data_IF_072939357783
#
_entry.id   IF_072939357783
#
_cell.length_a   1.000
_cell.length_b   1.000
_cell.length_c   1.000
_cell.angle_alpha   90.00
_cell.angle_beta   90.00
_cell.angle_gamma   90.00
#
_symmetry.space_group_name_H-M   'P 1'
#
loop_
_entity.id
_entity.type
_entity.pdbx_description
1 polymer ?
#
# COMPACT_ATOMS: atom_id res chain seq x y z
N UNK A 1 -9.46 45.65 -44.09
CA UNK A 1 -9.98 46.71 -42.67
C UNK A 1 -10.26 46.34 -41.20
N UNK A 2 -10.82 45.22 -41.10
CA UNK A 2 -9.47 45.21 -39.89
C UNK A 2 -9.58 46.37 -38.83
N UNK A 3 -10.58 45.36 -37.46
CA UNK A 3 -9.91 46.01 -36.03
C UNK A 3 -10.05 44.49 -35.22
N UNK A 4 -8.53 44.26 -35.97
CA UNK A 4 -7.41 43.96 -34.44
C UNK A 4 -6.38 44.19 -34.50
N UNK A 5 -6.14 45.02 -33.48
CA UNK A 5 -4.91 45.59 -32.67
C UNK A 5 -5.80 46.64 -31.51
N UNK A 6 -5.86 45.83 -30.52
CA UNK A 6 -5.92 46.94 -29.07
C UNK A 6 -5.88 45.41 -27.80
N UNK A 7 -5.72 44.57 -28.07
CA UNK A 7 -5.03 43.09 -26.84
C UNK A 7 -3.92 43.08 -26.33
N UNK A 8 -3.33 43.57 -26.89
CA UNK A 8 -1.43 43.11 -26.54
C UNK A 8 -0.75 43.79 -25.48
N UNK A 9 -1.63 44.36 -24.65
CA UNK A 9 -1.16 45.37 -23.52
C UNK A 9 -1.76 44.23 -22.13
N UNK A 10 -2.16 42.86 -22.41
CA UNK A 10 -2.96 42.72 -20.85
C UNK A 10 -2.22 41.29 -20.69
N UNK A 11 -1.94 40.17 -21.44
CA UNK A 11 -1.60 38.89 -21.54
C UNK A 11 0.21 38.42 -21.73
N UNK A 12 0.83 38.41 -20.92
CA UNK A 12 1.81 38.43 -20.89
C UNK A 12 2.57 36.78 -21.01
N UNK A 13 1.44 35.94 -20.48
CA UNK A 13 1.36 34.86 -20.04
C UNK A 13 1.17 33.68 -20.83
N UNK A 14 0.32 33.98 -22.16
CA UNK A 14 -0.18 33.14 -23.14
C UNK A 14 0.96 32.71 -24.00
N UNK A 15 1.91 33.61 -24.50
CA UNK A 15 2.83 33.60 -25.30
C UNK A 15 3.95 32.06 -24.90
N UNK A 16 4.56 31.72 -23.56
CA UNK A 16 5.06 30.65 -22.72
C UNK A 16 4.54 29.56 -23.35
N UNK A 17 3.15 29.49 -23.43
CA UNK A 17 2.71 27.73 -23.43
C UNK A 17 2.84 27.23 -24.94
N UNK A 18 2.91 27.83 -26.43
CA UNK A 18 3.10 28.07 -27.37
C UNK A 18 4.22 27.71 -27.91
N UNK A 19 5.95 27.98 -26.98
CA UNK A 19 7.41 27.78 -26.85
C UNK A 19 7.44 26.72 -26.01
N UNK A 20 6.42 25.89 -25.26
CA UNK A 20 6.84 24.76 -24.82
C UNK A 20 6.19 23.50 -25.78
N UNK A 21 5.76 23.90 -26.34
CA UNK A 21 4.91 22.51 -27.12
C UNK A 21 5.92 22.65 -28.81
N UNK A 22 6.19 23.28 -29.25
CA UNK A 22 7.43 22.89 -30.16
C UNK A 22 8.70 22.68 -29.86
N UNK A 23 9.12 23.11 -28.68
CA UNK A 23 10.51 22.48 -27.94
C UNK A 23 10.21 20.58 -27.69
N UNK A 24 8.83 20.91 -27.27
CA UNK A 24 8.59 19.30 -26.96
C UNK A 24 8.86 18.33 -28.24
N UNK A 25 7.70 18.79 -29.31
CA UNK A 25 7.55 18.33 -30.43
C UNK A 25 8.97 18.36 -31.19
N UNK A 26 10.07 18.92 -31.14
CA UNK A 26 11.50 19.21 -31.71
C UNK A 26 12.53 17.76 -31.11
N UNK A 27 11.99 17.93 -29.72
CA UNK A 27 12.61 17.33 -29.02
C UNK A 27 12.72 15.49 -29.53
N UNK A 28 11.13 15.16 -29.40
CA UNK A 28 10.66 13.57 -29.39
C UNK A 28 11.38 13.42 -31.38
N UNK A 29 11.55 14.24 -32.29
CA UNK A 29 11.83 14.35 -33.81
C UNK A 29 13.50 13.89 -33.85
N UNK A 30 14.32 14.70 -32.81
CA UNK A 30 15.61 14.42 -32.74
C UNK A 30 16.50 13.31 -32.38
N UNK A 31 15.58 12.14 -31.04
CA UNK A 31 15.98 11.11 -30.71
C UNK A 31 15.20 10.16 -31.40
N UNK A 32 14.27 10.20 -32.59
CA UNK A 32 13.83 9.05 -33.51
C UNK A 32 14.75 8.89 -34.82
N UNK A 33 15.65 10.10 -35.08
CA UNK A 33 16.49 9.53 -36.05
C UNK A 33 17.86 9.53 -35.88
N UNK A 34 18.40 9.20 -34.25
CA UNK A 34 19.50 8.46 -34.29
C UNK A 34 19.70 6.84 -33.57
N UNK A 35 18.73 6.11 -34.02
CA UNK A 35 18.86 4.82 -34.41
C UNK A 35 18.43 3.92 -35.33
N UNK A 36 19.04 4.20 -36.50
CA UNK A 36 19.20 3.77 -37.36
C UNK A 36 20.52 4.19 -38.52
N UNK A 37 20.68 2.95 -39.01
CA UNK A 37 22.78 2.87 -39.25
C UNK A 37 23.81 2.15 -38.08
N UNK A 38 23.94 1.23 -38.15
CA UNK A 38 25.01 0.17 -39.26
C UNK A 38 24.85 -1.27 -39.42
N UNK A 39 24.40 -2.07 -40.58
CA UNK A 39 24.99 -3.15 -40.22
C UNK A 39 25.50 -4.04 -41.76
N UNK A 40 26.30 -4.71 -41.97
CA UNK A 40 26.51 -5.44 -42.61
C UNK A 40 28.27 -5.21 -43.52
N UNK A 41 29.35 -5.83 -43.44
CA UNK A 41 29.70 -7.12 -43.45
C UNK A 41 30.71 -7.88 -44.64
N UNK A 42 31.28 -8.97 -44.41
CA UNK A 42 32.21 -10.27 -45.00
C UNK A 42 33.59 -10.16 -44.19
N UNK A 43 33.99 -11.16 -43.40
CA UNK A 43 34.44 -12.32 -44.55
C UNK A 43 35.74 -12.37 -44.89
N UNK A 44 36.76 -13.44 -44.77
CA UNK A 44 37.38 -14.53 -44.47
C UNK A 44 39.08 -15.21 -44.27
N UNK A 45 38.98 -16.45 -43.37
CA UNK A 45 40.46 -16.40 -43.58
C UNK A 45 41.03 -17.37 -42.28
N UNK A 46 41.08 -19.09 -42.82
CA UNK A 46 41.58 -19.62 -42.38
C UNK A 46 43.18 -20.18 -41.50
N UNK A 47 42.98 -21.24 -40.49
CA UNK A 47 44.52 -22.33 -40.34
C UNK A 47 44.97 -21.88 -38.53
N UNK A 48 44.96 -23.48 -38.25
CA UNK A 48 45.12 -23.65 -36.56
C UNK A 48 46.69 -24.71 -37.29
N UNK A 49 47.50 -25.50 -36.28
CA UNK A 49 47.36 -25.57 -35.21
C UNK A 49 48.84 -25.50 -34.19
N UNK A 50 49.32 -25.90 -33.25
CA UNK A 50 50.59 -26.32 -32.69
C UNK A 50 50.56 -24.91 -31.48
N UNK A 51 51.29 -25.33 -30.12
CA UNK A 51 51.23 -26.59 -29.30
C UNK A 51 51.82 -26.74 -27.66
N UNK A 52 51.71 -26.60 -26.58
CA UNK A 52 52.02 -26.84 -25.24
C UNK A 52 52.74 -25.71 -24.12
N UNK A 53 52.46 -25.99 -23.23
CA UNK A 53 53.31 -26.19 -21.69
C UNK A 53 53.93 -25.07 -20.94
N UNK A 54 53.74 -24.48 -19.91
CA UNK A 54 53.13 -24.92 -19.09
C UNK A 54 53.69 -24.30 -17.48
N UNK A 55 52.89 -24.65 -16.58
CA UNK A 55 53.41 -24.15 -15.02
C UNK A 55 52.78 -22.73 -14.08
N UNK A 56 51.71 -23.22 -13.20
CA UNK A 56 51.74 -23.80 -11.79
C UNK A 56 52.95 -22.44 -10.58
N UNK A 57 52.79 -21.54 -9.97
CA UNK A 57 51.82 -22.06 -8.94
C UNK A 57 52.08 -20.87 -7.65
N UNK A 58 50.89 -20.74 -6.68
CA UNK A 58 51.29 -20.11 -5.32
C UNK A 58 50.34 -18.74 -4.96
N UNK A 59 49.20 -19.23 -4.35
CA UNK A 59 48.39 -19.26 -3.31
C UNK A 59 48.93 -18.89 -1.53
N UNK A 60 47.79 -18.92 -0.86
CA UNK A 60 48.00 -18.57 1.16
C UNK A 60 46.45 -17.12 1.07
N UNK A 61 45.80 -17.47 2.01
CA UNK A 61 46.28 -17.87 2.85
C UNK A 61 44.15 -18.32 3.77
N UNK A 62 44.30 -19.60 4.22
CA UNK A 62 42.79 -20.01 4.72
C UNK A 62 42.44 -19.31 5.89
N UNK A 63 41.15 -19.49 6.67
CA UNK A 63 40.38 -19.34 7.55
C UNK A 63 40.41 -20.61 8.44
N UNK A 64 40.26 -20.80 9.94
CA UNK A 64 39.95 -20.76 10.63
C UNK A 64 39.28 -21.17 12.30
N UNK A 65 38.24 -22.09 12.33
CA UNK A 65 36.95 -22.30 13.31
C UNK A 65 37.79 -23.48 14.19
N UNK A 66 37.49 -23.34 15.54
CA UNK A 66 37.29 -24.43 16.42
C UNK A 66 37.14 -24.62 17.83
N UNK A 67 36.06 -25.09 18.08
CA UNK A 67 35.40 -25.87 19.64
C UNK A 67 35.98 -26.50 20.37
N UNK A 68 36.27 -26.35 21.90
CA UNK A 68 36.22 -27.35 22.67
C UNK A 68 36.08 -26.90 24.02
N UNK A 69 35.55 -27.74 25.02
CA UNK A 69 34.63 -27.26 26.16
C UNK A 69 35.86 -27.87 27.45
N UNK A 70 35.70 -27.19 28.95
CA UNK A 70 35.73 -28.14 29.90
C UNK A 70 35.86 -26.70 31.24
N UNK A 71 35.00 -27.46 32.54
CA UNK A 71 34.88 -26.57 33.19
C UNK A 71 35.18 -26.04 34.25
N UNK A 72 35.40 -25.13 35.16
CA UNK A 72 35.59 -24.69 36.46
C UNK A 72 34.59 -23.51 37.38
N UNK A 73 33.79 -23.54 38.14
CA UNK A 73 32.78 -22.26 38.69
C UNK A 73 33.33 -22.70 40.14
N UNK A 74 33.63 -21.63 41.17
CA UNK A 74 33.08 -20.39 40.75
C UNK A 74 33.53 -19.24 42.26
N UNK A 75 33.42 -18.14 41.68
CA UNK A 75 33.61 -16.80 42.58
C UNK A 75 32.96 -15.12 42.06
N UNK A 76 31.67 -15.54 42.75
CA UNK A 76 31.19 -14.33 42.51
C UNK A 76 31.87 -12.72 43.03
N UNK A 77 32.17 -11.53 41.88
CA UNK A 77 31.73 -10.26 42.74
C UNK A 77 31.32 -9.12 41.54
N UNK A 78 30.47 -8.93 42.01
CA UNK A 78 29.56 -7.51 41.24
C UNK A 78 30.36 -6.44 41.00
N UNK A 79 30.49 -6.12 39.48
CA UNK A 79 30.66 -5.16 39.00
C UNK A 79 29.49 -4.71 38.01
N UNK A 80 28.57 -3.70 38.50
CA UNK A 80 27.82 -2.71 37.92
C UNK A 80 28.84 -2.26 36.41
N UNK A 81 28.54 -2.75 35.41
CA UNK A 81 29.17 -2.20 34.33
C UNK A 81 27.67 -1.56 33.80
N UNK A 82 28.05 0.06 33.83
CA UNK A 82 27.40 0.84 33.13
C UNK A 82 26.69 1.07 31.71
N UNK A 83 25.70 0.28 31.22
CA UNK A 83 25.39 0.03 29.97
C UNK A 83 24.74 0.80 29.00
N UNK A 84 25.43 1.73 28.65
CA UNK A 84 25.38 3.32 27.67
C UNK A 84 24.08 2.71 26.67
N UNK A 85 22.69 2.96 27.31
CA UNK A 85 21.80 3.08 26.66
C UNK A 85 22.02 2.96 24.82
N UNK A 86 22.07 1.92 24.39
CA UNK A 86 21.95 2.05 22.53
C UNK A 86 20.94 3.31 22.78
N UNK A 87 21.62 4.26 22.16
CA UNK A 87 19.73 5.18 22.01
C UNK A 87 19.75 4.77 20.40
N UNK A 88 18.73 4.32 20.49
CA UNK A 88 17.91 3.49 19.05
C UNK A 88 17.78 4.70 18.15
N UNK A 89 18.34 4.55 16.38
CA UNK A 89 18.34 5.13 15.48
C UNK A 89 17.08 6.52 16.04
N UNK A 90 17.20 7.94 15.90
CA UNK A 90 16.91 9.04 16.20
C UNK A 90 15.86 9.25 15.18
N UNK A 91 15.10 10.35 15.51
CA UNK A 91 13.79 10.76 14.03
C UNK A 91 14.57 10.86 13.29
N UNK A 92 14.33 10.56 12.12
CA UNK A 92 14.73 10.92 10.64
C UNK A 92 14.02 12.48 10.21
N UNK A 93 15.01 13.11 9.98
CA UNK A 93 15.07 14.85 9.48
C UNK A 93 14.92 14.86 8.56
N UNK A 94 15.34 13.91 7.17
CA UNK A 94 15.19 13.58 5.78
C UNK A 94 16.17 15.05 4.99
N UNK A 95 17.11 15.03 5.76
CA UNK A 95 18.48 16.11 5.20
C UNK A 95 18.61 16.53 3.78
N UNK A 96 19.05 14.93 3.47
CA UNK A 96 19.06 14.78 1.42
C UNK A 96 18.40 15.36 0.93
N UNK A 97 16.63 15.33 1.32
CA UNK A 97 15.72 16.04 0.66
C UNK A 97 15.91 17.53 0.80
N UNK A 98 16.26 18.07 1.86
CA UNK A 98 15.83 19.61 1.94
C UNK A 98 17.22 20.33 1.21
N UNK A 99 18.39 18.84 1.60
CA UNK A 99 19.29 19.84 0.23
C UNK A 99 19.26 19.61 -1.05
N UNK A 100 18.76 18.75 -1.76
CA UNK A 100 18.05 18.16 -3.16
C UNK A 100 17.20 19.29 -3.47
N UNK A 101 16.02 19.69 -2.65
CA UNK A 101 15.19 20.67 -2.50
C UNK A 101 15.96 22.04 -2.85
N UNK A 102 17.06 22.41 -1.86
CA UNK A 102 17.70 23.72 -2.93
C UNK A 102 18.80 23.85 -3.59
N UNK A 103 18.88 22.83 -4.06
CA UNK A 103 19.31 22.82 -5.15
C UNK A 103 18.73 22.08 -6.63
N UNK A 104 17.34 22.49 -6.21
CA UNK A 104 16.19 22.53 -7.51
C UNK A 104 16.24 21.19 -8.16
N UNK A 105 17.14 20.12 -7.40
CA UNK A 105 16.87 18.90 -7.68
C UNK A 105 15.54 17.83 -7.36
N UNK A 106 14.51 17.70 -8.27
CA UNK A 106 13.16 17.08 -8.28
C UNK A 106 13.14 15.56 -8.65
N UNK A 107 13.10 14.25 -8.05
CA UNK A 107 13.27 13.59 -8.21
C UNK A 107 11.82 12.83 -8.74
N UNK A 108 11.76 12.56 -9.75
CA UNK A 108 10.36 11.79 -10.60
C UNK A 108 10.27 10.69 -9.71
N UNK A 109 8.88 10.53 -9.51
CA UNK A 109 8.28 9.67 -8.30
C UNK A 109 7.37 8.33 -9.81
N UNK A 110 8.14 7.46 -10.28
CA UNK A 110 7.16 6.08 -11.11
C UNK A 110 6.18 5.70 -10.80
N UNK A 111 5.19 5.54 -11.16
CA UNK A 111 4.07 5.16 -10.73
C UNK A 111 3.47 3.72 -11.75
N UNK A 112 3.42 2.35 -10.89
CA UNK A 112 2.96 1.01 -12.16
C UNK A 112 1.54 1.23 -12.61
N UNK A 113 1.30 0.60 -13.68
CA UNK A 113 0.08 0.38 -14.42
C UNK A 113 -1.52 0.76 -13.79
N UNK A 114 -0.96 0.07 -12.21
CA UNK A 114 -2.45 0.43 -11.36
C UNK A 114 -2.11 1.70 -10.70
N UNK A 115 -1.33 2.43 -11.00
CA UNK A 115 -1.01 4.27 -10.47
C UNK A 115 -0.70 4.02 -9.29
N UNK A 116 -0.22 3.25 -8.40
CA UNK A 116 0.71 3.27 -7.75
C UNK A 116 2.27 3.72 -7.60
N UNK A 117 2.79 4.19 -6.35
CA UNK A 117 3.75 4.80 -6.72
C UNK A 117 5.06 3.87 -6.22
N UNK A 118 6.01 3.81 -7.00
CA UNK A 118 7.48 2.74 -7.00
C UNK A 118 8.31 3.24 -7.49
N UNK A 119 9.29 2.61 -6.87
CA UNK A 119 10.93 3.10 -7.12
C UNK A 119 11.61 3.55 -5.57
N UNK A 120 12.76 4.03 -5.64
CA UNK A 120 13.39 4.63 -4.96
C UNK A 120 12.92 6.26 -4.45
N UNK A 121 12.72 6.71 -5.35
CA UNK A 121 12.17 7.84 -5.27
C UNK A 121 10.89 7.89 -4.43
N UNK A 122 10.00 7.17 -4.99
CA UNK A 122 8.51 7.45 -3.98
C UNK A 122 8.95 7.04 -2.39
N UNK A 123 9.91 5.79 -2.36
CA UNK A 123 10.00 5.68 -1.09
C UNK A 123 11.10 6.68 -0.01
N UNK A 124 11.47 8.02 -0.50
CA UNK A 124 12.22 8.68 -0.07
C UNK A 124 11.09 9.84 0.26
N UNK A 125 10.18 10.03 -0.46
CA UNK A 125 8.85 10.67 -0.52
C UNK A 125 8.01 10.15 0.70
N UNK A 126 7.78 9.16 1.28
CA UNK A 126 7.17 8.40 1.78
C UNK A 126 7.36 8.63 2.87
N UNK A 127 8.66 8.59 2.94
CA UNK A 127 9.64 8.97 4.19
C UNK A 127 9.60 10.78 4.99
N UNK A 128 9.86 11.21 3.48
CA UNK A 128 9.92 13.06 3.85
C UNK A 128 8.50 13.52 4.07
N UNK A 129 7.18 12.74 3.32
CA UNK A 129 5.33 12.56 4.21
C UNK A 129 5.23 12.42 5.47
N UNK A 130 5.92 11.52 6.10
CA UNK A 130 6.44 11.00 7.36
C UNK A 130 6.77 11.95 8.12
N UNK A 131 7.56 12.94 7.80
CA UNK A 131 8.23 14.16 8.55
C UNK A 131 7.28 15.31 8.66
N UNK A 132 6.96 15.53 7.59
CA UNK A 132 6.12 16.74 7.67
C UNK A 132 4.37 16.54 8.07
N UNK A 133 3.99 15.00 8.42
CA UNK A 133 2.69 14.67 8.84
C UNK A 133 3.07 15.15 10.47
N UNK A 134 4.31 14.38 10.78
CA UNK A 134 4.79 14.42 12.31
C UNK A 134 4.76 16.19 12.71
N UNK A 135 5.35 16.48 12.12
CA UNK A 135 6.07 18.35 12.56
C UNK A 135 4.67 19.01 12.18
N UNK A 136 3.66 18.87 11.20
CA UNK A 136 3.12 20.19 11.21
C UNK A 136 1.90 20.09 11.38
N UNK A 137 1.25 18.64 11.39
CA UNK A 137 -0.14 18.58 11.59
C UNK A 137 0.16 18.52 13.22
N UNK A 138 -1.01 18.93 13.89
CA UNK A 138 -1.54 19.22 15.04
C UNK A 138 -2.03 17.39 15.82
N UNK A 139 -1.80 17.74 17.06
CA UNK A 139 -1.82 16.39 17.53
C UNK A 139 -3.39 16.29 18.28
N UNK A 140 -4.16 17.23 18.90
CA UNK A 140 -5.28 17.55 19.35
C UNK A 140 -6.28 16.83 18.72
N UNK A 141 -6.34 17.12 17.38
CA UNK A 141 -7.58 16.68 16.14
C UNK A 141 -8.05 15.67 16.11
N UNK A 142 -8.93 14.84 16.70
CA UNK A 142 -9.53 13.63 16.79
C UNK A 142 -9.47 13.09 15.50
N UNK A 143 -9.87 13.73 14.05
CA UNK A 143 -10.38 13.24 12.81
C UNK A 143 -9.24 13.89 12.02
N UNK A 144 -8.93 13.12 10.52
CA UNK A 144 -8.23 13.96 9.65
C UNK A 144 -9.05 15.44 8.51
N UNK A 145 -10.56 14.83 8.89
CA UNK A 145 -11.15 15.77 8.01
C UNK A 145 -11.88 17.45 9.04
N UNK A 146 -11.57 17.40 10.08
CA UNK A 146 -11.25 18.80 11.30
C UNK A 146 -9.68 18.97 11.22
N UNK A 147 -8.75 18.68 10.61
CA UNK A 147 -7.33 18.94 9.99
C UNK A 147 -7.43 20.42 9.18
N UNK A 148 -7.37 21.62 9.23
CA UNK A 148 -7.46 23.06 8.43
C UNK A 148 -6.88 22.31 7.16
N UNK A 149 -7.36 23.16 6.05
CA UNK A 149 -7.11 22.95 4.51
C UNK A 149 -5.90 23.71 4.18
N UNK A 150 -5.73 24.48 4.95
CA UNK A 150 -3.77 25.11 5.06
C UNK A 150 -2.95 24.44 5.03
N UNK A 151 -3.19 23.54 6.34
CA UNK A 151 -2.27 22.45 6.68
C UNK A 151 -2.25 21.42 5.57
N UNK A 152 -3.17 20.71 5.38
CA UNK A 152 -3.14 20.05 4.26
C UNK A 152 -2.08 20.77 3.16
N UNK A 153 -2.77 21.49 2.33
CA UNK A 153 -2.09 22.50 1.57
C UNK A 153 -0.38 22.31 1.66
N UNK A 154 -0.11 23.28 2.60
CA UNK A 154 1.48 22.91 3.04
C UNK A 154 1.90 21.56 2.78
N UNK A 155 1.21 20.61 3.40
CA UNK A 155 1.75 19.44 3.34
C UNK A 155 2.44 19.19 1.41
N UNK A 156 1.65 19.63 0.84
CA UNK A 156 1.49 19.17 -0.54
C UNK A 156 2.51 19.75 -1.41
N UNK A 157 2.66 21.38 -0.98
CA UNK A 157 3.11 21.86 -1.66
C UNK A 157 4.69 21.85 -0.89
N UNK A 158 4.91 21.31 0.53
CA UNK A 158 6.03 20.63 0.32
C UNK A 158 6.37 19.75 -0.03
N UNK A 159 5.98 18.88 -0.08
CA UNK A 159 6.28 17.59 -1.28
C UNK A 159 6.34 18.04 -2.98
N UNK A 160 5.55 18.46 -3.45
CA UNK A 160 5.42 18.97 -4.62
C UNK A 160 6.69 20.01 -5.08
N UNK A 161 7.33 20.79 -4.18
CA UNK A 161 8.70 21.55 -4.03
C UNK A 161 9.74 20.19 -4.62
N UNK A 162 9.71 19.49 -3.57
CA UNK A 162 10.85 18.29 -3.43
C UNK A 162 10.75 16.97 -4.62
N UNK A 163 9.60 16.78 -4.99
CA UNK A 163 9.34 15.80 -6.37
C UNK A 163 8.62 15.76 -7.29
N UNK A 164 9.14 15.82 -8.47
CA UNK A 164 7.75 16.10 -9.45
C UNK A 164 6.46 14.74 -9.68
N UNK A 165 5.73 15.26 -8.64
CA UNK A 165 4.47 13.73 -8.41
C UNK A 165 3.63 14.47 -9.79
N UNK A 166 2.99 12.96 -10.33
CA UNK A 166 1.76 12.78 -11.47
C UNK A 166 0.62 13.62 -10.66
N UNK A 167 -0.64 13.75 -11.67
CA UNK A 167 -1.67 14.68 -11.67
C UNK A 167 -2.44 14.03 -10.50
N UNK A 168 -2.53 12.81 -10.00
CA UNK A 168 -3.43 12.20 -9.05
C UNK A 168 -2.85 12.14 -7.75
N UNK A 169 -1.37 12.62 -7.84
CA UNK A 169 -0.30 12.32 -6.65
C UNK A 169 -0.70 13.20 -5.39
N UNK A 170 -1.54 14.39 -5.78
CA UNK A 170 -2.23 15.31 -4.40
C UNK A 170 -2.87 14.33 -3.04
N UNK A 171 -3.95 13.92 -3.91
CA UNK A 171 -4.44 12.59 -2.99
C UNK A 171 -3.94 11.48 -2.26
N UNK A 172 -3.13 11.37 -3.13
CA UNK A 172 -2.37 9.83 -2.54
C UNK A 172 -1.29 10.56 -1.44
N UNK A 173 -1.03 11.59 -1.88
CA UNK A 173 -0.21 12.62 -0.78
C UNK A 173 -0.47 12.73 0.52
N UNK A 174 -2.03 13.01 0.29
CA UNK A 174 -3.09 13.32 1.67
C UNK A 174 -3.18 12.09 2.23
N UNK A 175 -3.81 11.10 1.50
CA UNK A 175 -4.14 10.03 2.32
C UNK A 175 -2.88 9.60 3.19
N UNK A 176 -1.54 9.54 2.37
CA UNK A 176 -0.23 9.03 2.98
C UNK A 176 -0.38 9.72 4.32
N UNK A 177 0.13 10.60 4.48
CA UNK A 177 0.31 12.08 5.60
C UNK A 177 -1.05 11.67 6.81
N UNK A 178 -2.18 11.29 6.29
CA UNK A 178 -3.32 11.54 7.47
C UNK A 178 -2.66 10.03 8.17
N UNK A 179 -2.75 9.39 7.05
CA UNK A 179 -2.17 7.76 7.66
C UNK A 179 -0.79 8.04 8.44
N UNK A 180 0.17 8.51 7.84
CA UNK A 180 1.55 8.59 9.14
C UNK A 180 1.15 9.16 10.10
N UNK A 181 -0.05 10.60 10.14
CA UNK A 181 -0.62 11.31 11.25
C UNK A 181 -0.94 10.37 12.25
N UNK A 182 -1.88 9.36 11.94
CA UNK A 182 -2.90 8.55 12.91
C UNK A 182 -1.31 7.49 13.68
N UNK A 183 -0.51 6.71 12.67
CA UNK A 183 0.34 5.98 13.21
C UNK A 183 1.28 6.62 14.10
N UNK A 184 1.43 7.54 14.04
CA UNK A 184 2.51 8.13 14.77
C UNK A 184 1.87 8.74 16.57
N UNK A 185 0.12 9.44 15.90
CA UNK A 185 -0.33 9.03 17.49
C UNK A 185 -0.18 7.87 17.89
N UNK A 186 -0.67 6.67 17.37
CA UNK A 186 -0.72 5.50 17.80
C UNK A 186 0.73 5.24 18.51
N UNK A 187 2.11 5.49 17.52
CA UNK A 187 3.58 5.55 18.30
C UNK A 187 3.96 6.17 19.49
N UNK A 188 3.29 7.48 19.73
CA UNK A 188 3.11 8.18 21.14
C UNK A 188 2.75 7.56 21.77
N UNK A 189 1.13 7.02 21.91
CA UNK A 189 0.68 6.57 23.07
C UNK A 189 1.02 4.98 23.38
N UNK A 190 1.70 4.32 22.42
CA UNK A 190 1.81 2.51 22.54
C UNK A 190 3.21 3.00 23.59
N UNK A 191 3.80 3.90 23.50
CA UNK A 191 5.47 3.85 23.56
C UNK A 191 5.62 4.69 24.95
N UNK A 192 4.85 6.01 24.55
CA UNK A 192 5.19 7.03 25.88
C UNK A 192 3.87 7.64 26.75
N UNK A 193 2.82 6.93 26.42
CA UNK A 193 1.74 7.13 27.54
C UNK A 193 1.02 5.56 28.16
N UNK A 194 0.63 4.79 27.57
CA UNK A 194 0.38 3.75 27.92
C UNK A 194 1.41 2.97 28.99
N UNK A 195 2.76 3.10 28.96
CA UNK A 195 3.34 2.21 29.53
C UNK A 195 3.57 3.06 31.29
N UNK A 196 2.90 4.44 31.23
CA UNK A 196 3.16 5.38 32.20
C UNK A 196 2.23 6.38 32.91
N UNK A 197 0.67 5.01 32.68
CA UNK A 197 -0.52 5.97 32.70
C UNK A 197 -0.62 5.82 34.40
N UNK A 198 0.26 5.62 35.26
CA UNK A 198 0.57 6.07 36.51
C UNK A 198 1.76 6.54 37.15
N UNK A 199 2.53 7.08 35.85
CA UNK A 199 3.50 7.87 36.57
C UNK A 199 3.16 9.29 35.77
N UNK A 200 2.26 10.11 36.55
CA UNK A 200 2.34 11.36 36.04
C UNK A 200 3.66 12.27 35.70
N UNK A 201 4.54 12.11 36.31
CA UNK A 201 5.57 12.67 35.96
C UNK A 201 6.57 12.59 34.99
N UNK A 202 6.28 11.22 34.70
CA UNK A 202 6.96 10.93 32.82
C UNK A 202 5.29 11.34 32.16
N UNK A 203 4.87 11.92 32.17
CA UNK A 203 3.35 11.83 31.55
C UNK A 203 3.85 13.54 31.48
N UNK A 204 4.51 14.25 32.20
CA UNK A 204 4.26 15.72 32.36
C UNK A 204 4.96 16.86 31.20
N UNK A 205 6.25 16.40 30.70
CA UNK A 205 6.37 16.90 29.16
C UNK A 205 6.71 15.61 28.03
N UNK A 206 6.80 16.12 27.35
CA UNK A 206 6.72 15.29 25.62
C UNK A 206 8.41 14.65 25.78
N UNK A 207 8.17 13.66 24.99
CA UNK A 207 9.20 12.72 24.77
C UNK A 207 10.00 13.46 24.11
N UNK A 208 11.86 13.68 24.66
CA UNK A 208 13.22 14.21 24.25
C UNK A 208 13.34 13.79 22.48
N UNK A 209 12.59 13.28 22.04
CA UNK A 209 13.10 12.74 20.88
C UNK A 209 12.19 13.49 20.07
N UNK A 210 11.38 14.20 20.42
CA UNK A 210 9.92 14.66 19.79
C UNK A 210 9.89 16.36 20.31
N UNK A 211 10.72 17.04 20.75
CA UNK A 211 11.00 18.30 20.98
C UNK A 211 10.12 19.49 20.44
N UNK A 212 9.48 19.25 18.97
CA UNK A 212 8.68 20.46 18.11
C UNK A 212 7.20 19.99 19.02
N UNK A 213 7.45 19.24 19.80
CA UNK A 213 5.81 19.22 20.19
C UNK A 213 5.57 20.20 21.80
N UNK A 214 4.77 20.57 21.31
CA UNK A 214 4.11 22.07 22.42
C UNK A 214 3.75 21.28 23.68
N UNK A 215 4.32 21.67 24.94
CA UNK A 215 3.50 21.27 25.71
C UNK A 215 1.98 21.35 26.01
N UNK A 216 1.40 22.72 25.32
CA UNK A 216 -0.16 22.05 25.60
C UNK A 216 -0.83 21.56 24.83
N UNK A 217 -0.26 21.21 23.87
CA UNK A 217 -0.30 20.09 22.70
C UNK A 217 -0.49 18.32 23.26
N UNK A 218 0.66 18.82 23.64
CA UNK A 218 1.24 17.26 24.65
C UNK A 218 0.40 16.91 26.29
N UNK A 219 0.03 17.96 26.49
CA UNK A 219 -1.34 17.68 27.99
C UNK A 219 -2.41 17.40 27.46
N UNK A 220 -2.66 18.19 26.51
CA UNK A 220 -4.36 17.81 25.58
C UNK A 220 -4.66 16.63 24.79
N UNK A 221 -3.62 15.94 24.64
CA UNK A 221 -3.09 14.71 23.70
C UNK A 221 -2.97 13.44 24.99
N UNK A 222 -2.88 13.91 25.90
CA UNK A 222 -1.86 12.54 26.99
C UNK A 222 -3.63 12.81 28.01
N UNK A 223 -4.12 13.65 28.24
CA UNK A 223 -5.90 13.85 28.96
C UNK A 223 -6.62 13.56 27.63
N UNK A 224 -6.56 13.30 26.53
CA UNK A 224 -7.43 12.28 25.22
C UNK A 224 -7.20 11.48 25.71
N UNK A 225 -6.22 10.43 25.70
CA UNK A 225 -5.43 9.17 25.55
C UNK A 225 -5.83 8.40 26.89
N UNK A 226 -5.90 9.04 28.23
CA UNK A 226 -6.19 8.61 29.21
C UNK A 226 -8.03 8.28 29.83
N UNK A 227 -9.26 9.30 28.47
CA UNK A 227 -10.26 9.11 28.51
C UNK A 227 -10.73 7.66 28.27
N UNK A 228 -12.19 7.34 28.90
CA UNK A 228 -12.61 6.66 28.79
C UNK A 228 -13.39 5.55 27.20
N UNK A 229 -13.42 6.91 26.86
CA UNK A 229 -14.21 6.53 25.42
C UNK A 229 -12.75 6.31 24.73
N UNK A 230 -11.71 6.69 24.77
CA UNK A 230 -10.31 5.96 24.07
C UNK A 230 -9.65 4.58 24.53
N UNK A 231 -10.43 4.58 25.92
CA UNK A 231 -9.75 3.15 26.25
C UNK A 231 -10.67 1.92 25.72
N UNK A 232 -12.06 2.60 25.37
CA UNK A 232 -12.49 1.68 24.99
C UNK A 232 -12.51 1.03 23.51
N UNK A 233 -12.69 2.27 22.61
CA UNK A 233 -11.87 1.83 21.42
C UNK A 233 -11.08 1.37 20.96
N UNK A 234 -9.98 1.64 21.97
CA UNK A 234 -8.85 1.04 21.88
C UNK A 234 -8.88 -0.55 22.54
N UNK A 235 -9.67 -0.53 23.37
CA UNK A 235 -10.16 -2.52 23.55
C UNK A 235 -10.33 -3.37 22.24
N UNK A 236 -11.87 -2.51 21.61
CA UNK A 236 -12.93 -3.13 20.48
C UNK A 236 -11.13 -3.48 19.23
N UNK A 237 -10.42 -2.06 19.07
CA UNK A 237 -9.57 -2.28 17.87
C UNK A 237 -8.73 -3.16 17.92
N UNK A 238 -8.25 -3.07 19.43
CA UNK A 238 -7.12 -4.46 19.83
C UNK A 238 -7.55 -6.07 19.56
N UNK A 239 -8.52 -5.89 20.23
CA UNK A 239 -9.49 -7.16 19.55
C UNK A 239 -10.13 -7.59 18.03
N UNK A 240 -10.54 -6.75 17.55
CA UNK A 240 -10.56 -6.68 15.56
C UNK A 240 -8.59 -7.17 15.25
N UNK A 241 -7.61 -6.40 15.46
CA UNK A 241 -6.65 -6.80 15.43
C UNK A 241 -5.82 -8.23 15.34
N UNK A 242 -6.54 -8.57 16.08
CA UNK A 242 -5.96 -10.09 17.36
C UNK A 242 -6.66 -11.17 16.07
N UNK A 243 -7.99 -11.10 15.69
CA UNK A 243 -8.53 -12.15 14.35
C UNK A 243 -7.69 -11.98 13.14
N UNK A 244 -6.68 -11.23 12.82
CA UNK A 244 -5.80 -10.94 11.66
C UNK A 244 -4.91 -11.88 11.94
N UNK A 245 -5.67 -12.99 11.36
CA UNK A 245 -4.74 -14.52 11.13
C UNK A 245 -3.23 -14.65 10.19
N UNK A 246 -3.48 -13.95 8.99
CA UNK A 246 -2.45 -14.29 8.29
C UNK A 246 -1.68 -12.78 7.83
N UNK A 247 -0.66 -12.30 8.60
CA UNK A 247 0.59 -10.96 8.38
C UNK A 247 1.12 -11.56 7.37
N UNK A 248 1.59 -10.49 6.52
CA UNK A 248 2.35 -10.54 5.78
C UNK A 248 3.61 -10.20 6.13
N UNK A 249 4.75 -10.36 5.72
CA UNK A 249 6.03 -9.92 5.85
C UNK A 249 6.91 -8.91 4.57
N UNK A 250 6.31 -8.01 3.76
CA UNK A 250 6.47 -7.45 2.86
C UNK A 250 7.16 -5.84 3.22
N UNK A 251 7.20 -5.72 4.88
CA UNK A 251 7.85 -4.25 5.09
C UNK A 251 7.58 -3.05 4.68
N UNK A 252 8.22 -1.77 4.05
CA UNK A 252 8.07 -0.60 3.18
C UNK A 252 7.63 -0.89 2.48
N UNK A 253 7.90 -1.85 1.11
CA UNK A 253 8.29 -2.37 -0.21
C UNK A 253 6.62 -2.23 -0.49
N UNK A 254 5.70 -3.43 0.37
CA UNK A 254 4.41 -3.76 0.41
C UNK A 254 4.25 -4.38 -0.65
N UNK A 255 2.98 -4.15 -1.11
CA UNK A 255 2.85 -5.37 -2.56
C UNK A 255 3.06 -5.02 -3.70
N UNK A 256 2.76 -3.45 -4.18
CA UNK A 256 3.11 -2.94 -5.06
C UNK A 256 4.52 -2.93 -5.54
N UNK A 257 5.66 -2.60 -4.70
CA UNK A 257 7.45 -2.97 -4.71
C UNK A 257 7.55 -4.45 -4.55
N UNK A 258 6.58 -5.85 -4.74
CA UNK A 258 6.67 -6.87 -4.47
C UNK A 258 6.30 -7.33 -6.15
N UNK A 259 5.08 -6.64 -6.66
CA UNK A 259 5.08 -6.61 -8.21
C UNK A 259 6.19 -6.16 -8.94
N UNK A 260 6.68 -5.11 -8.77
CA UNK A 260 7.80 -4.69 -9.46
C UNK A 260 8.91 -5.29 -9.27
N UNK A 261 9.55 -6.32 -8.40
CA UNK A 261 10.48 -7.17 -8.31
C UNK A 261 10.25 -8.22 -8.91
N UNK A 262 8.93 -8.73 -9.18
CA UNK A 262 8.51 -9.59 -10.31
C UNK A 262 8.25 -9.58 -11.81
N UNK A 263 7.98 -7.96 -12.06
CA UNK A 263 7.94 -7.86 -13.37
C UNK A 263 9.88 -7.32 -13.88
N UNK A 264 10.24 -7.09 -12.94
CA UNK A 264 11.76 -7.07 -12.86
C UNK A 264 12.95 -8.44 -13.29
N UNK A 265 12.06 -9.84 -13.05
CA UNK A 265 12.65 -10.85 -12.73
C UNK A 265 12.02 -11.67 -14.03
N UNK A 266 10.63 -11.49 -14.37
CA UNK A 266 9.87 -12.26 -15.19
C UNK A 266 8.56 -11.51 -15.81
N UNK A 267 9.49 -10.39 -17.00
CA UNK A 267 8.42 -9.00 -17.44
C UNK A 267 7.52 -9.80 -18.81
N UNK A 268 6.54 -9.05 -18.72
CA UNK A 268 5.41 -9.59 -19.22
C UNK A 268 4.45 -10.70 -18.68
N UNK A 269 4.82 -11.56 -17.93
CA UNK A 269 3.89 -12.74 -16.96
C UNK A 269 3.03 -11.80 -16.14
N UNK A 270 1.74 -12.39 -16.48
CA UNK A 270 0.83 -12.11 -15.27
C UNK A 270 0.71 -12.61 -14.02
N UNK A 271 1.19 -12.41 -13.01
CA UNK A 271 0.89 -12.67 -11.52
C UNK A 271 -0.26 -12.98 -10.84
N UNK A 272 -0.62 -13.92 -10.39
CA UNK A 272 -1.74 -14.39 -9.97
C UNK A 272 -1.49 -13.93 -8.34
N UNK A 273 -2.67 -13.22 -7.95
CA UNK A 273 -2.61 -12.68 -6.46
C UNK A 273 -2.43 -13.84 -5.25
N UNK A 274 -2.46 -15.30 -5.71
CA UNK A 274 -2.21 -16.24 -4.80
C UNK A 274 -1.07 -16.29 -4.47
N UNK A 275 -0.03 -16.11 -6.07
CA UNK A 275 1.38 -15.96 -6.07
C UNK A 275 2.02 -15.17 -5.01
N UNK A 276 1.47 -14.09 -5.18
CA UNK A 276 1.70 -12.69 -4.69
C UNK A 276 1.54 -13.14 -2.76
N UNK A 277 0.42 -13.10 -2.45
CA UNK A 277 -0.04 -13.81 -1.58
C UNK A 277 1.06 -14.42 -0.60
N UNK A 278 0.89 -15.60 -1.13
CA UNK A 278 2.40 -16.69 -0.73
C UNK A 278 3.62 -16.04 -0.57
N UNK A 279 4.18 -15.85 -1.37
CA UNK A 279 5.45 -14.94 -1.82
C UNK A 279 5.35 -14.00 -0.41
N UNK A 280 4.55 -12.85 -0.35
CA UNK A 280 4.42 -11.80 0.87
C UNK A 280 4.54 -12.65 2.44
N UNK A 281 4.48 -14.17 2.74
CA UNK A 281 4.52 -14.68 3.66
C UNK A 281 6.07 -15.34 3.98
N UNK A 282 6.82 -15.94 2.93
CA UNK A 282 7.94 -16.24 2.86
C UNK A 282 8.86 -15.30 3.50
N UNK A 283 9.57 -15.96 3.99
CA UNK A 283 10.84 -15.66 5.01
C UNK A 283 12.15 -15.22 3.68
N UNK A 284 13.59 -14.59 3.78
CA UNK A 284 14.67 -15.01 3.43
C UNK A 284 14.87 -16.25 2.32
N UNK A 285 14.71 -17.32 3.18
CA UNK A 285 14.69 -19.13 2.51
C UNK A 285 13.89 -19.44 1.39
N UNK A 286 12.44 -18.95 1.65
CA UNK A 286 11.15 -19.12 0.96
C UNK A 286 10.19 -19.72 1.80
N UNK A 287 10.80 -19.88 3.60
CA UNK A 287 9.32 -20.95 4.19
C UNK A 287 8.58 -19.68 4.83
N UNK A 288 7.99 -20.60 5.00
CA UNK A 288 6.35 -19.94 5.62
C UNK A 288 6.57 -20.63 6.84
N UNK A 289 7.47 -19.74 8.37
CA UNK A 289 7.29 -20.00 9.22
C UNK A 289 6.11 -20.23 10.12
N UNK A 290 4.94 -20.02 9.78
CA UNK A 290 3.79 -19.74 10.67
C UNK A 290 2.90 -20.75 10.12
N UNK A 291 2.73 -22.25 11.10
CA UNK A 291 2.42 -23.34 10.24
C UNK A 291 0.58 -23.03 9.49
N UNK A 292 -0.15 -22.28 9.71
CA UNK A 292 -1.21 -21.98 10.08
C UNK A 292 -1.33 -21.56 8.40
N UNK A 293 -0.15 -20.57 8.17
CA UNK A 293 -0.37 -19.99 6.82
C UNK A 293 0.33 -20.55 5.72
N UNK A 294 0.73 -21.50 6.62
CA UNK A 294 1.71 -22.72 5.55
C UNK A 294 0.88 -23.84 5.22
N UNK A 295 -0.34 -24.67 5.67
CA UNK A 295 -1.56 -25.00 5.25
C UNK A 295 -1.96 -24.42 3.93
N UNK A 296 -2.44 -23.03 4.22
CA UNK A 296 -3.08 -22.18 3.26
C UNK A 296 -2.39 -21.88 2.42
N UNK A 297 -1.06 -22.05 2.25
CA UNK A 297 -0.18 -21.70 1.05
C UNK A 297 0.08 -23.15 0.20
N UNK A 298 0.19 -24.51 1.32
CA UNK A 298 -0.21 -25.63 0.37
C UNK A 298 -1.31 -25.67 -0.24
N UNK A 299 -2.79 -25.46 0.04
CA UNK A 299 -4.18 -25.66 -0.45
C UNK A 299 -3.88 -24.40 -1.63
N UNK A 300 -3.46 -23.42 -1.34
CA UNK A 300 -3.31 -22.53 -2.75
C UNK A 300 -2.45 -23.23 -4.39
N UNK A 301 -1.13 -23.87 -3.65
CA UNK A 301 -0.54 -24.73 -4.61
C UNK A 301 -1.50 -25.65 -5.47
N UNK A 302 -2.15 -26.45 -4.38
CA UNK A 302 -3.11 -27.77 -5.09
C UNK A 302 -4.25 -27.25 -5.85
N UNK A 303 -4.73 -25.95 -5.34
CA UNK A 303 -5.65 -25.27 -6.38
C UNK A 303 -5.29 -24.79 -7.86
N UNK A 304 -4.00 -23.88 -7.61
CA UNK A 304 -2.97 -24.10 -8.84
C UNK A 304 -2.73 -25.29 -9.76
N UNK A 305 -2.55 -26.00 -9.49
CA UNK A 305 -2.25 -27.09 -9.88
C UNK A 305 -3.79 -27.33 -10.14
N UNK A 306 -4.84 -27.95 -9.58
CA UNK A 306 -6.22 -27.83 -10.57
C UNK A 306 -6.83 -27.06 -11.81
N UNK A 307 -6.72 -25.83 -10.94
CA UNK A 307 -6.63 -24.81 -12.42
C UNK A 307 -5.92 -25.31 -13.74
N UNK A 308 -4.64 -25.84 -13.38
CA UNK A 308 -3.77 -26.19 -14.28
C UNK A 308 -4.05 -27.33 -15.39
N UNK A 309 -4.52 -28.54 -14.43
CA UNK A 309 -5.08 -29.40 -15.34
C UNK A 309 -6.39 -29.38 -15.79
N UNK A 310 -7.02 -28.34 -15.33
CA UNK A 310 -8.44 -28.09 -15.90
C UNK A 310 -9.96 -28.55 -15.52
N UNK A 311 -9.17 -29.27 -14.21
CA UNK A 311 -10.25 -29.90 -12.57
C UNK A 311 -10.99 -28.79 -12.52
N UNK A 312 -10.69 -27.56 -12.03
CA UNK A 312 -10.96 -26.07 -11.70
C UNK A 312 -11.16 -24.63 -12.33
N UNK A 313 -12.06 -24.31 -12.51
CA UNK A 313 -12.77 -23.36 -13.39
C UNK A 313 -12.53 -21.94 -12.36
N UNK A 314 -11.44 -21.21 -12.64
CA UNK A 314 -11.60 -19.72 -11.78
C UNK A 314 -12.19 -18.58 -12.41
N UNK A 315 -12.87 -17.46 -12.13
CA UNK A 315 -13.89 -16.62 -12.85
C UNK A 315 -14.00 -15.75 -11.89
N UNK A 316 -13.62 -14.16 -12.51
CA UNK A 316 -13.63 -12.77 -11.82
C UNK A 316 -13.11 -13.38 -10.67
N UNK A 317 -14.39 -12.88 -9.17
CA UNK A 317 -13.76 -13.05 -7.73
C UNK A 317 -13.53 -14.36 -7.00
N UNK A 318 -13.86 -15.12 -8.08
CA UNK A 318 -13.62 -16.36 -7.64
C UNK A 318 -12.30 -16.92 -8.20
N UNK A 319 -11.52 -16.88 -7.80
CA UNK A 319 -10.27 -17.29 -7.73
C UNK A 319 -9.66 -18.15 -6.90
N UNK A 320 -8.40 -18.42 -7.21
CA UNK A 320 -7.23 -19.41 -6.33
C UNK A 320 -7.70 -18.90 -4.71
N UNK A 321 -7.08 -18.05 -4.93
CA UNK A 321 -6.58 -17.16 -3.60
C UNK A 321 -8.57 -17.06 -2.48
N UNK A 322 -9.07 -16.76 -3.10
CA UNK A 322 -10.81 -16.24 -2.85
C UNK A 322 -11.47 -18.23 -2.07
N UNK A 323 -10.57 -18.81 -3.30
CA UNK A 323 -11.22 -20.22 -2.69
C UNK A 323 -10.52 -20.90 -1.48
N UNK A 324 -8.90 -20.48 -1.26
CA UNK A 324 -8.19 -20.94 -0.43
C UNK A 324 -8.52 -20.31 1.01
N UNK A 325 -9.16 -19.23 0.95
CA UNK A 325 -9.47 -18.54 2.07
C UNK A 325 -10.69 -17.96 2.46
N UNK A 326 -11.35 -18.50 1.32
CA UNK A 326 -12.84 -18.16 2.03
C UNK A 326 -13.11 -16.56 1.32
N UNK A 327 -14.71 -15.99 1.65
CA UNK A 327 -14.90 -14.24 0.73
C UNK A 327 -13.76 -13.61 1.24
N UNK A 328 -14.01 -12.27 0.10
CA UNK A 328 -13.19 -10.91 0.08
C UNK A 328 -14.08 -10.23 1.24
N UNK A 329 -13.42 -9.29 2.30
CA UNK A 329 -13.82 -8.67 2.73
C UNK A 329 -14.12 -7.16 1.76
N UNK A 330 -15.15 -6.77 2.71
CA UNK A 330 -15.93 -5.44 1.53
C UNK A 330 -14.83 -4.49 1.67
N UNK A 331 -14.37 -3.58 0.30
CA UNK A 331 -13.87 -2.63 0.44
C UNK A 331 -11.87 -2.71 -0.33
N UNK A 332 -11.62 -4.24 0.58
CA UNK A 332 -10.66 -4.76 0.78
C UNK A 332 -10.29 -6.04 -0.15
N UNK A 333 -8.68 -6.15 -0.81
CA UNK A 333 -8.41 -7.27 -1.74
C UNK A 333 -7.53 -7.56 -0.45
N UNK A 334 -7.18 -9.13 -0.31
CA UNK A 334 -6.04 -9.65 -0.04
C UNK A 334 -5.39 -9.72 -1.39
N UNK A 335 -3.69 -10.06 -1.27
CA UNK A 335 -2.49 -10.28 -2.07
C UNK A 335 -2.54 -9.32 -3.32
N UNK A 336 -2.79 -7.90 -2.81
CA UNK A 336 -2.67 -6.71 -3.86
C UNK A 336 -2.56 -6.08 -3.63
N UNK A 337 -2.25 -5.55 -2.18
CA UNK A 337 -2.13 -4.35 -1.35
C UNK A 337 -3.05 -3.59 -1.09
N UNK A 338 -3.12 -1.94 -0.30
CA UNK A 338 -4.25 -0.67 -0.23
C UNK A 338 -4.18 -0.32 -0.81
N UNK A 339 -5.46 0.39 -1.33
CA UNK A 339 -5.95 1.25 -1.93
C UNK A 339 -7.17 0.58 -2.99
N UNK A 340 -6.58 -0.90 -3.66
CA UNK A 340 -7.54 -1.23 -4.79
C UNK A 340 -8.22 -2.12 -4.63
N UNK A 341 -10.09 -1.99 -5.08
CA UNK A 341 -10.75 -1.99 -4.54
C UNK A 341 -11.18 -3.47 -5.60
N UNK A 342 -12.38 -4.78 -4.91
CA UNK A 342 -12.31 -5.74 -5.41
C UNK A 342 -12.71 -5.21 -7.10
N UNK A 343 -13.77 -4.23 -7.21
CA UNK A 343 -14.11 -3.48 -8.50
C UNK A 343 -13.65 -3.13 -9.56
N UNK A 344 -12.24 -2.29 -9.34
CA UNK A 344 -10.94 -2.20 -9.51
C UNK A 344 -10.27 -3.24 -10.29
N UNK A 345 -9.79 -4.46 -9.92
CA UNK A 345 -9.03 -5.45 -9.76
C UNK A 345 -9.75 -6.49 -10.91
N UNK A 346 -10.93 -6.89 -10.35
CA UNK A 346 -12.32 -7.58 -11.12
C UNK A 346 -13.05 -7.16 -12.22
N UNK A 347 -12.51 -5.99 -12.87
CA UNK A 347 -13.56 -4.92 -13.59
C UNK A 347 -14.73 -5.09 -13.49
N UNK A 348 -15.58 -5.36 -12.03
CA UNK A 348 -16.34 -5.56 -12.24
C UNK A 348 -17.54 -4.12 -12.94
N UNK A 349 -18.73 -4.51 -12.84
CA UNK A 349 -20.01 -3.26 -13.66
C UNK A 349 -19.80 -2.58 -12.62
N UNK A 350 -20.04 -1.04 -12.42
CA UNK A 350 -20.38 0.09 -11.57
C UNK A 350 -22.02 -0.61 -11.38
N UNK A 351 -22.36 -0.76 -10.05
CA UNK A 351 -23.54 -1.01 -9.70
C UNK A 351 -24.22 0.51 -9.81
N UNK A 352 -25.16 0.01 -10.90
CA UNK A 352 -25.93 1.11 -10.83
C UNK A 352 -26.86 1.76 -9.32
N UNK A 353 -26.50 3.07 -9.43
CA UNK A 353 -27.02 3.78 -7.85
C UNK A 353 -28.70 3.59 -8.59
N UNK A 354 -29.34 2.28 -8.17
CA UNK A 354 -30.78 2.16 -7.61
C UNK A 354 -31.21 3.28 -6.61
N UNK A 355 -32.41 4.33 -6.94
CA UNK A 355 -32.74 5.26 -6.21
C UNK A 355 -33.25 4.44 -4.62
N UNK A 356 -33.61 5.02 -3.51
CA UNK A 356 -34.46 4.59 -2.80
C UNK A 356 -35.72 4.34 -3.06
N UNK A 357 -36.46 4.90 -3.53
CA UNK A 357 -37.61 5.13 -4.40
C UNK A 357 -37.82 3.91 -5.65
N UNK A 358 -36.98 3.64 -6.14
CA UNK A 358 -36.53 2.78 -7.04
C UNK A 358 -36.46 1.15 -6.68
N UNK A 359 -35.80 0.97 -5.24
CA UNK A 359 -35.94 0.01 -4.43
C UNK A 359 -37.66 -0.08 -3.64
N UNK A 360 -37.98 0.97 -3.22
CA UNK A 360 -39.29 0.86 -2.94
C UNK A 360 -40.04 0.24 -3.56
N UNK A 361 -40.21 0.97 -4.78
CA UNK A 361 -41.06 0.55 -6.09
C UNK A 361 -40.82 -0.88 -6.49
N UNK A 362 -40.28 -1.44 -6.41
CA UNK A 362 -39.85 -2.77 -6.39
C UNK A 362 -40.59 -3.38 -6.05
N UNK A 363 -40.25 -3.22 -4.51
CA UNK A 363 -40.70 -4.02 -3.13
C UNK A 363 -42.04 -4.12 -3.16
N UNK A 364 -42.57 -2.88 -3.48
CA UNK A 364 -44.30 -3.09 -3.58
C UNK A 364 -44.81 -3.42 -4.79
N UNK A 365 -44.30 -3.23 -6.22
CA UNK A 365 -44.32 -4.43 -6.83
C UNK A 365 -44.51 -5.97 -6.72
N UNK A 366 -43.72 -6.26 -5.99
CA UNK A 366 -43.07 -7.81 -5.42
C UNK A 366 -44.31 -8.11 -4.23
N UNK A 367 -45.10 -7.50 -3.67
CA UNK A 367 -45.51 -7.85 -2.65
C UNK A 367 -47.45 -7.77 -3.45
N UNK A 368 -47.45 -6.71 -4.26
CA UNK A 368 -48.92 -6.48 -5.00
C UNK A 368 -49.09 -8.00 -5.82
N UNK A 369 -47.85 -8.18 -6.51
CA UNK A 369 -48.13 -9.40 -7.44
C UNK A 369 -48.68 -10.65 -6.29
N UNK A 370 -47.84 -10.63 -4.86
CA UNK A 370 -48.02 -12.02 -3.99
C UNK A 370 -49.38 -12.05 -3.90
N UNK A 371 -49.93 -10.45 -3.29
CA UNK A 371 -51.26 -10.16 -2.98
C UNK A 371 -52.07 -10.75 -3.67
N UNK A 372 -51.69 -10.69 -4.97
CA UNK A 372 -53.02 -11.19 -6.37
C UNK A 372 -53.01 -12.51 -6.55
N UNK A 373 -51.83 -12.91 -6.49
CA UNK A 373 -51.70 -14.65 -6.55
C UNK A 373 -52.51 -15.30 -5.12
N UNK A 374 -52.05 -14.92 -4.06
CA UNK A 374 -52.93 -15.63 -3.22
C UNK A 374 -54.56 -15.05 -3.54
N UNK A 375 -55.13 -14.04 -3.99
CA UNK A 375 -56.80 -13.56 -4.14
C UNK A 375 -56.96 -14.65 -5.28
N UNK A 376 -56.03 -15.09 -6.05
CA UNK A 376 -56.04 -16.16 -7.65
C UNK A 376 -56.22 -17.12 -7.15
N UNK A 377 -55.84 -17.53 -6.06
CA UNK A 377 -55.73 -19.16 -5.41
C UNK A 377 -57.03 -18.97 -4.31
N UNK A 378 -57.75 -18.27 -3.83
CA UNK A 378 -58.27 -18.17 -2.98
C UNK A 378 -59.75 -18.30 -4.29
N UNK A 379 -59.75 -17.44 -4.68
CA UNK A 379 -61.09 -17.18 -6.28
C UNK A 379 -60.82 -18.97 -6.81
N UNK A 380 -60.08 -19.79 -7.19
CA UNK A 380 -60.06 -20.59 -7.69
C UNK A 380 -60.46 -22.21 -6.80
N UNK A 381 -59.98 -21.59 -5.46
CA UNK A 381 -60.42 -22.40 -4.89
C UNK A 381 -62.09 -22.87 -4.61
N UNK A 382 -62.45 -21.15 -4.14
CA UNK A 382 -64.01 -20.98 -4.07
C UNK A 382 -64.84 -21.46 -5.53
N UNK A 383 -64.10 -21.29 -6.07
CA UNK A 383 -64.78 -21.41 -7.58
C UNK A 383 -64.99 -23.30 -7.84
N UNK A 384 -63.87 -24.10 -7.20
CA UNK A 384 -64.39 -25.45 -7.12
C UNK A 384 -64.88 -26.14 -6.15
N UNK A 385 -65.33 -25.16 -4.66
CA UNK A 385 -65.80 -25.51 -3.59
C UNK A 385 -67.62 -25.51 -3.91
N UNK A 386 -68.08 -24.50 -5.11
CA UNK A 386 -68.70 -24.07 -5.48
C UNK A 386 -69.29 -24.93 -6.96
N UNK A 387 -68.12 -25.47 -7.76
CA UNK A 387 -68.54 -26.72 -8.62
C UNK A 387 -68.88 -28.09 -7.78
N UNK A 388 -68.33 -28.04 -7.06
CA UNK A 388 -68.58 -29.68 -5.89
C UNK A 388 -69.79 -29.45 -5.41
N UNK A 389 -70.31 -28.97 -5.21
CA UNK A 389 -71.14 -28.05 -4.53
C UNK A 389 -72.90 -28.17 -5.44
N UNK A 390 -72.40 -28.19 -6.93
CA UNK A 390 -73.49 -27.93 -7.58
C UNK A 390 -73.72 -29.18 -8.44
N UNK A 391 -72.28 -29.97 -7.77
CA UNK A 391 -72.48 -31.54 -8.49
C UNK A 391 -73.66 -32.76 -7.23
N UNK A 392 -73.10 -32.17 -6.53
CA UNK A 392 -74.16 -32.68 -5.11
C UNK A 392 -75.48 -32.58 -5.04
N UNK A 393 -75.93 -31.18 -5.57
CA UNK A 393 -77.78 -30.93 -6.19
C UNK A 393 -77.55 -31.84 -7.58
#
# INVERSE_FOLDING_TARGET
FDFSEQWFLFFPYLIKYKEKETRVVLSVKMVSQQQTKDSGSKKLGMVAPQDKSSKEMKSSKKMKFASSSAETEPTSQTTISDDSKSTGRGMSTMPRVVKRKLQKLRPIVEYNKMGKGIGQAHIEMQSHIGVLARSRVPLVDKKWSQIPKDVKEQIWEAVDMAFVVGQRGKKSVLASAAKKWKDFKSTLTRHYILPYTNDKEKLSHPPETYKFIEKAQWDAFVASRLSQDFESGHSQHAQIREKLEYNHRLSRKGYAGLEDEFEETMPGVEIDRSTLWKRARQDKHGNIPDPKVAEKAKLIDELQKQVSEGKVRVDGSKDVLTMALGPEHPGRLRGVGAGISPRQYFNLPKPQRVSFDDRLKESLRVLLQEETKKMEAKAKEEALRMEARTKQL
#
